data_IF_800173288111
#
_entry.id   IF_800173288111
#
_cell.length_a   1.000
_cell.length_b   1.000
_cell.length_c   1.000
_cell.angle_alpha   90.00
_cell.angle_beta   90.00
_cell.angle_gamma   90.00
#
_symmetry.space_group_name_H-M   'P 1'
#
loop_
_entity.id
_entity.type
_entity.pdbx_description
1 polymer ?
#
# COMPACT_ATOMS: atom_id res chain seq x y z
N UNK A 1 -8.63 24.37 -5.78
CA UNK A 1 -8.82 23.64 -4.75
C UNK A 1 -9.62 21.74 -4.85
N UNK A 2 -10.12 22.16 -6.09
CA UNK A 2 -11.28 20.68 -6.54
C UNK A 2 -10.25 19.52 -6.63
N UNK A 3 -8.90 19.99 -7.51
CA UNK A 3 -7.25 19.17 -7.60
C UNK A 3 -6.52 18.64 -6.43
N UNK A 4 -6.60 19.19 -5.29
CA UNK A 4 -6.26 18.92 -3.72
C UNK A 4 -7.37 17.64 -3.14
N UNK A 5 -8.49 18.31 -2.77
CA UNK A 5 -9.56 17.21 -2.66
C UNK A 5 -9.45 15.56 -3.30
N UNK A 6 -9.40 15.83 -4.85
CA UNK A 6 -9.52 14.34 -5.67
C UNK A 6 -8.19 13.60 -4.93
N UNK A 7 -6.68 14.27 -4.94
CA UNK A 7 -5.46 13.79 -4.25
C UNK A 7 -5.55 13.09 -3.06
N UNK A 8 -6.20 13.92 -2.17
CA UNK A 8 -6.28 13.25 -0.47
C UNK A 8 -7.14 11.83 -0.55
N UNK A 9 -8.40 11.94 -1.50
CA UNK A 9 -9.03 10.92 -1.72
C UNK A 9 -8.77 9.26 -2.36
N UNK A 10 -7.30 9.81 -3.25
CA UNK A 10 -6.35 8.88 -3.66
C UNK A 10 -6.11 7.94 -2.79
N UNK A 11 -4.93 9.11 -2.12
CA UNK A 11 -4.27 7.86 -1.32
C UNK A 11 -5.04 7.35 0.31
N UNK A 12 -6.00 7.67 0.55
CA UNK A 12 -6.64 7.15 1.51
C UNK A 12 -7.74 5.92 0.79
N UNK A 13 -8.17 6.23 -0.35
CA UNK A 13 -8.55 4.80 -0.78
C UNK A 13 -7.49 3.62 -1.12
N UNK A 14 -6.64 3.91 -1.21
CA UNK A 14 -5.34 2.67 -1.27
C UNK A 14 -5.10 2.19 -0.26
N UNK A 15 -5.16 3.25 0.91
CA UNK A 15 -4.65 2.19 2.59
C UNK A 15 -6.12 2.03 2.87
N UNK A 16 -7.41 2.09 2.64
CA UNK A 16 -8.33 1.58 2.76
C UNK A 16 -8.53 0.32 2.30
N UNK A 17 -7.61 -0.14 0.47
CA UNK A 17 -7.81 -1.12 0.33
C UNK A 17 -6.97 -2.71 0.63
N UNK A 18 -5.21 -1.40 1.03
CA UNK A 18 -4.30 -2.46 1.02
C UNK A 18 -4.64 -2.77 2.73
N UNK A 19 -5.48 -2.42 3.94
CA UNK A 19 -5.96 -2.66 5.11
C UNK A 19 -6.98 -3.70 4.96
N UNK A 20 -7.88 -3.90 4.12
CA UNK A 20 -8.96 -4.82 3.83
C UNK A 20 -8.64 -5.93 3.35
N UNK A 21 -7.24 -5.52 2.38
CA UNK A 21 -6.48 -6.77 1.84
C UNK A 21 -5.61 -7.23 2.31
N UNK A 22 -4.97 -6.90 3.64
CA UNK A 22 -3.98 -7.92 4.66
C UNK A 22 -4.74 -8.36 5.90
N UNK A 23 -6.36 -7.56 6.14
CA UNK A 23 -7.32 -8.20 7.25
C UNK A 23 -7.72 -9.95 6.26
N UNK A 24 -8.46 -9.71 4.96
CA UNK A 24 -8.42 -10.97 4.60
C UNK A 24 -6.97 -11.71 4.65
N UNK A 25 -6.20 -11.87 4.58
CA UNK A 25 -4.67 -12.82 5.05
C UNK A 25 -4.91 -13.42 6.09
N UNK A 26 -5.18 -12.37 6.98
CA UNK A 26 -5.12 -12.96 8.59
C UNK A 26 -6.21 -13.77 8.49
N UNK A 27 -7.02 -13.51 8.21
CA UNK A 27 -8.31 -14.10 8.43
C UNK A 27 -8.33 -15.51 7.88
N UNK A 28 -7.77 -15.80 6.49
CA UNK A 28 -7.10 -16.86 5.72
C UNK A 28 -5.99 -17.30 6.83
N UNK A 29 -5.32 -17.15 7.90
CA UNK A 29 -4.27 -17.42 8.45
C UNK A 29 -4.64 -18.52 9.65
N UNK A 30 -5.61 -18.88 10.00
CA UNK A 30 -6.58 -18.92 10.71
C UNK A 30 -6.00 -20.82 10.20
N UNK A 31 -5.26 -21.98 11.43
CA UNK A 31 -4.80 -23.38 10.54
C UNK A 31 -6.05 -23.93 10.23
N UNK A 32 -5.85 -24.79 9.65
CA UNK A 32 -7.27 -25.54 8.99
C UNK A 32 -7.09 -26.93 9.41
N UNK A 33 -5.50 -27.03 9.41
CA UNK A 33 -5.24 -28.76 10.30
C UNK A 33 -5.31 -28.98 11.65
N UNK A 34 -6.03 -28.00 12.53
CA UNK A 34 -6.07 -27.90 13.70
C UNK A 34 -7.54 -28.28 13.96
N UNK A 35 -8.17 -27.81 13.01
CA UNK A 35 -9.82 -28.55 12.87
C UNK A 35 -9.67 -30.32 12.19
N UNK A 36 -10.71 -31.14 12.91
CA UNK A 36 -10.85 -32.67 12.99
C UNK A 36 -12.67 -32.55 13.14
N UNK A 37 -13.18 -33.46 11.97
CA UNK A 37 -14.42 -33.68 12.64
C UNK A 37 -14.63 -35.42 11.97
N UNK A 38 -15.21 -35.84 12.82
CA UNK A 38 -15.54 -37.18 12.59
C UNK A 38 -16.13 -37.53 11.47
N UNK A 39 -15.72 -38.78 10.54
CA UNK A 39 -16.97 -38.96 9.58
C UNK A 39 -17.19 -40.08 9.12
N UNK A 40 -18.18 -40.73 8.07
CA UNK A 40 -18.36 -41.92 7.93
C UNK A 40 -18.86 -43.31 9.24
N UNK A 41 -19.15 -42.15 9.87
CA UNK A 41 -19.99 -42.98 11.49
C UNK A 41 -18.47 -43.72 12.52
N UNK A 42 -18.03 -42.54 12.24
CA UNK A 42 -16.85 -42.54 13.21
C UNK A 42 -15.65 -43.67 12.60
N UNK A 43 -15.54 -43.76 11.53
CA UNK A 43 -14.58 -44.68 10.83
C UNK A 43 -13.09 -43.83 10.13
N UNK A 44 -13.77 -42.34 10.33
CA UNK A 44 -12.41 -41.12 10.10
C UNK A 44 -12.83 -40.51 11.22
N UNK A 45 -12.25 -40.90 12.16
CA UNK A 45 -11.97 -40.46 13.66
C UNK A 45 -11.89 -38.67 13.61
N UNK A 46 -10.82 -38.99 12.90
CA UNK A 46 -9.36 -37.86 12.43
C UNK A 46 -8.83 -37.34 11.26
N UNK A 47 -9.81 -36.53 10.94
CA UNK A 47 -9.17 -35.91 9.44
C UNK A 47 -8.36 -34.41 9.43
N UNK A 48 -7.47 -34.42 8.38
CA UNK A 48 -6.73 -33.16 8.75
C UNK A 48 -7.03 -32.25 7.69
N UNK A 49 -7.49 -31.98 6.99
CA UNK A 49 -7.96 -30.64 6.48
C UNK A 49 -7.17 -30.16 5.33
N UNK A 50 -6.53 -30.92 4.97
CA UNK A 50 -4.97 -30.54 4.14
C UNK A 50 -5.14 -29.83 2.67
N UNK A 51 -6.68 -30.26 2.03
CA UNK A 51 -7.08 -29.70 1.23
C UNK A 51 -7.63 -28.17 1.12
N UNK A 52 -8.34 -27.88 2.31
CA UNK A 52 -8.80 -27.27 2.44
C UNK A 52 -7.44 -25.47 3.11
N UNK A 53 -6.20 -26.31 4.19
CA UNK A 53 -5.43 -25.18 4.17
C UNK A 53 -4.84 -24.50 3.13
N UNK A 54 -4.57 -25.89 1.68
CA UNK A 54 -3.65 -25.54 0.19
C UNK A 54 -4.71 -24.59 -0.04
N UNK A 55 -6.00 -24.20 -0.14
CA UNK A 55 -7.04 -23.58 -0.70
C UNK A 55 -6.81 -22.32 0.02
N UNK A 56 -6.64 -22.19 1.19
CA UNK A 56 -6.54 -20.71 1.87
C UNK A 56 -5.24 -20.24 1.56
N UNK A 57 -4.01 -20.70 1.62
CA UNK A 57 -2.34 -20.48 1.39
C UNK A 57 -2.63 -20.33 -0.33
N UNK A 58 -2.85 -20.74 -1.27
CA UNK A 58 -3.88 -19.98 -2.58
C UNK A 58 -4.63 -18.70 -2.63
N UNK A 59 -5.35 -18.54 -2.01
CA UNK A 59 -5.68 -17.41 -1.71
C UNK A 59 -5.17 -16.27 -1.03
N UNK A 60 -4.62 -16.80 0.12
CA UNK A 60 -3.45 -15.43 0.60
C UNK A 60 -2.44 -14.86 -0.52
N UNK A 61 -1.74 -16.37 -0.94
CA UNK A 61 -0.83 -15.97 -2.07
C UNK A 61 -1.36 -14.65 -3.09
N UNK A 62 -3.01 -14.79 -3.55
CA UNK A 62 -3.51 -13.99 -4.71
C UNK A 62 -3.50 -12.72 -4.00
N UNK A 63 -4.15 -12.13 -2.60
CA UNK A 63 -3.92 -11.35 -2.09
C UNK A 63 -2.91 -10.55 -1.43
N UNK A 64 -1.92 -11.39 -1.31
CA UNK A 64 -0.43 -10.44 -1.36
C UNK A 64 0.28 -10.17 -2.49
N UNK A 65 0.33 -10.68 -3.54
CA UNK A 65 0.41 -10.05 -4.89
C UNK A 65 -0.72 -8.74 -5.17
N UNK A 66 -1.62 -8.60 -4.82
CA UNK A 66 -2.84 -7.22 -4.90
C UNK A 66 -1.97 -6.21 -3.88
N UNK A 67 -1.75 -6.62 -2.47
CA UNK A 67 -1.21 -5.85 -1.22
C UNK A 67 -0.13 -5.20 -1.48
N UNK A 68 1.24 -6.51 -2.40
CA UNK A 68 2.53 -5.96 -2.96
C UNK A 68 2.09 -4.86 -4.12
N UNK A 69 1.25 -4.98 -5.16
CA UNK A 69 0.90 -4.13 -5.86
C UNK A 69 0.63 -2.44 -5.18
N UNK A 70 -0.71 -2.34 -4.34
CA UNK A 70 -0.95 -1.50 -3.93
C UNK A 70 0.08 -0.67 -3.16
N UNK A 71 1.27 -1.66 -2.07
CA UNK A 71 2.20 -0.68 -1.86
C UNK A 71 3.26 -0.05 -2.91
N UNK A 72 3.59 -0.74 -4.05
CA UNK A 72 4.22 -0.55 -5.23
C UNK A 72 3.07 1.19 -5.39
N UNK A 73 2.44 0.97 -6.01
CA UNK A 73 1.21 2.29 -6.13
C UNK A 73 1.52 3.30 -5.10
N UNK A 74 1.11 3.27 -4.34
CA UNK A 74 1.02 3.72 -3.09
C UNK A 74 2.44 4.59 -2.95
N UNK A 75 3.69 4.12 -3.19
CA UNK A 75 5.34 4.15 -3.37
C UNK A 75 5.55 5.70 -4.66
N UNK A 76 5.01 4.94 -5.41
CA UNK A 76 4.63 5.22 -6.76
C UNK A 76 3.84 6.93 -6.63
N UNK A 77 3.06 7.14 -6.34
CA UNK A 77 2.29 7.88 -6.03
C UNK A 77 3.01 9.41 -5.18
N UNK A 78 3.74 9.02 -3.90
CA UNK A 78 4.81 9.69 -3.43
C UNK A 78 5.47 10.15 -3.75
N UNK A 79 6.35 9.34 -4.55
CA UNK A 79 7.68 9.88 -5.45
C UNK A 79 7.23 11.10 -6.33
N UNK A 80 5.63 10.91 -6.85
CA UNK A 80 5.41 11.89 -8.27
C UNK A 80 5.06 12.98 -7.91
N UNK A 81 4.29 13.31 -6.32
CA UNK A 81 4.02 14.44 -5.13
C UNK A 81 5.36 15.18 -4.74
N UNK A 82 6.34 14.58 -4.36
CA UNK A 82 7.75 15.02 -3.78
C UNK A 82 8.00 15.57 -5.32
N UNK A 83 8.09 15.01 -6.05
CA UNK A 83 9.21 15.54 -7.06
C UNK A 83 8.16 16.72 -7.58
N UNK A 84 6.64 16.71 -8.03
CA UNK A 84 5.98 17.85 -8.66
C UNK A 84 6.03 19.08 -7.74
N UNK A 85 6.13 18.45 -6.22
CA UNK A 85 6.33 19.66 -5.09
C UNK A 85 8.23 20.27 -5.19
N UNK A 86 9.22 19.77 -5.52
CA UNK A 86 10.02 20.30 -6.02
C UNK A 86 10.48 20.72 -7.42
N UNK A 87 9.51 20.77 -8.09
CA UNK A 87 9.30 21.68 -9.65
C UNK A 87 8.52 23.00 -8.85
N UNK A 88 7.97 22.69 -8.15
CA UNK A 88 7.11 24.50 -8.10
C UNK A 88 7.50 24.73 -6.72
N UNK A 89 8.23 24.57 -5.96
CA UNK A 89 9.39 25.03 -5.13
C UNK A 89 10.39 25.77 -5.68
N UNK A 90 11.06 25.03 -6.96
CA UNK A 90 12.03 25.87 -7.78
C UNK A 90 11.72 27.03 -8.53
N UNK A 91 10.56 26.49 -8.88
CA UNK A 91 10.12 27.74 -10.32
C UNK A 91 9.49 29.34 -8.87
N UNK A 92 9.34 28.70 -7.55
CA UNK A 92 8.77 30.10 -6.75
C UNK A 92 10.32 30.70 -6.11
N UNK A 93 11.10 29.87 -5.95
CA UNK A 93 13.00 30.22 -5.99
C UNK A 93 13.25 30.92 -7.20
N UNK A 94 12.85 30.73 -8.06
CA UNK A 94 13.99 31.88 -9.43
C UNK A 94 12.29 33.05 -9.83
N UNK A 95 11.36 33.02 -9.43
CA UNK A 95 10.91 34.08 -9.19
C UNK A 95 10.92 35.09 -8.37
N UNK A 96 11.30 34.28 -6.86
CA UNK A 96 11.96 35.46 -5.78
C UNK A 96 13.50 36.01 -6.14
N UNK A 97 13.91 34.86 -6.96
CA UNK A 97 15.62 35.85 -7.77
C UNK A 97 15.31 36.24 -8.84
N UNK A 98 14.30 36.43 -9.38
CA UNK A 98 14.09 37.88 -10.51
C UNK A 98 13.53 38.86 -10.08
N UNK A 99 12.52 39.20 -9.22
CA UNK A 99 12.23 40.24 -8.32
C UNK A 99 12.55 40.52 -7.34
N UNK A 100 13.87 40.36 -6.46
CA UNK A 100 14.66 40.49 -6.09
C UNK A 100 16.21 40.78 -7.10
N UNK A 101 16.93 42.14 -7.58
CA UNK A 101 17.76 42.35 -8.12
C UNK A 101 18.68 42.87 -6.74
N UNK A 102 18.74 42.41 -5.60
CA UNK A 102 18.82 42.72 -4.55
C UNK A 102 20.57 42.12 -4.15
N UNK A 103 21.54 42.70 -4.92
CA UNK A 103 23.23 42.10 -4.45
C UNK A 103 23.51 40.72 -4.14
N UNK A 104 24.97 40.53 -4.86
CA UNK A 104 25.56 39.43 -5.20
C UNK A 104 26.45 40.20 -3.66
N UNK A 105 26.33 39.58 -2.44
CA UNK A 105 27.45 39.85 -1.57
C UNK A 105 28.44 39.42 -1.83
N UNK A 106 29.51 39.44 -3.36
CA UNK A 106 30.52 38.93 -3.44
C UNK A 106 31.59 39.90 -1.71
N UNK A 107 32.15 39.37 -0.90
CA UNK A 107 33.57 40.11 -0.30
C UNK A 107 34.48 38.77 -0.85
N UNK A 108 35.42 39.74 -1.27
CA UNK A 108 36.50 39.02 -1.49
C UNK A 108 37.36 39.31 -0.35
N UNK A 109 37.93 37.95 0.11
CA UNK A 109 39.64 38.59 1.01
C UNK A 109 39.74 36.82 1.47
#
# INVERSE_FOLDING_TARGET
>A
MEMIRRRATGQEALYLSALDTAQQIHENAQPASVDSIPTKGGQEDHVEFSYGAARKAIASLNLYSRLSALFLLATGVRQAEEADLADAVDSLTSDLCESHSVVAFATPL
#
